data_IF_325350959778
#
_entry.id   IF_325350959778
#
_cell.length_a   1.000
_cell.length_b   1.000
_cell.length_c   1.000
_cell.angle_alpha   90.00
_cell.angle_beta   90.00
_cell.angle_gamma   90.00
#
_symmetry.space_group_name_H-M   'P 1'
#
loop_
_entity.id
_entity.type
_entity.pdbx_description
1 polymer ?
#
# COMPACT_ATOMS: atom_id res chain seq x y z
N UNK A 1 -52.42 -39.61 -1.82
CA UNK A 1 -51.92 -38.20 -2.59
C UNK A 1 -51.43 -37.49 -1.93
N UNK A 2 -50.05 -37.48 -1.88
CA UNK A 2 -49.39 -36.07 -0.87
C UNK A 2 -47.86 -36.32 -1.15
N UNK A 3 -47.36 -36.66 -2.25
CA UNK A 3 -46.14 -36.63 -2.44
C UNK A 3 -45.46 -35.51 -3.67
N UNK A 4 -46.32 -35.09 -4.98
CA UNK A 4 -45.96 -34.01 -5.58
C UNK A 4 -45.60 -32.76 -5.26
N UNK A 5 -45.71 -32.17 -4.37
CA UNK A 5 -46.02 -30.79 -3.53
C UNK A 5 -44.28 -30.85 -2.84
N UNK A 6 -43.89 -31.75 -2.23
CA UNK A 6 -42.50 -31.59 -1.73
C UNK A 6 -41.34 -31.51 -2.90
N UNK A 7 -41.48 -32.27 -4.24
CA UNK A 7 -39.98 -32.54 -4.90
C UNK A 7 -40.01 -30.60 -5.40
N UNK A 8 -41.28 -30.62 -5.70
CA UNK A 8 -41.11 -28.91 -6.72
C UNK A 8 -40.93 -27.66 -5.57
N UNK A 9 -40.84 -27.78 -4.26
CA UNK A 9 -40.37 -27.13 -3.06
C UNK A 9 -39.06 -27.41 -3.32
N UNK A 10 -38.38 -28.36 -3.06
CA UNK A 10 -36.99 -28.65 -2.94
C UNK A 10 -36.12 -28.79 -4.32
N UNK A 11 -36.81 -28.20 -5.42
CA UNK A 11 -36.32 -27.87 -6.76
C UNK A 11 -36.03 -26.12 -6.42
N UNK A 12 -37.07 -25.85 -6.52
CA UNK A 12 -36.86 -24.44 -6.03
C UNK A 12 -35.91 -24.00 -5.37
N UNK A 13 -35.76 -24.47 -3.92
CA UNK A 13 -34.84 -24.13 -2.77
C UNK A 13 -33.07 -24.59 -3.49
N UNK A 14 -33.53 -25.76 -4.23
CA UNK A 14 -31.79 -25.83 -4.70
C UNK A 14 -30.97 -24.84 -6.06
N UNK A 15 -32.16 -24.26 -6.62
CA UNK A 15 -32.07 -23.34 -7.79
C UNK A 15 -32.08 -22.13 -7.17
N UNK A 16 -32.53 -21.53 -6.12
CA UNK A 16 -32.55 -20.18 -5.44
C UNK A 16 -30.93 -20.29 -4.90
N UNK A 17 -30.58 -21.21 -4.21
CA UNK A 17 -29.24 -21.52 -3.57
C UNK A 17 -28.10 -21.43 -4.56
N UNK A 18 -28.66 -22.23 -5.63
CA UNK A 18 -27.56 -21.97 -6.71
C UNK A 18 -26.89 -20.58 -7.40
N UNK A 19 -28.24 -19.56 -7.30
CA UNK A 19 -27.93 -18.74 -7.79
C UNK A 19 -27.21 -17.81 -6.99
N UNK A 20 -27.61 -18.02 -5.45
CA UNK A 20 -26.54 -17.41 -4.20
C UNK A 20 -25.51 -17.95 -4.73
N UNK A 21 -24.97 -19.05 -4.64
CA UNK A 21 -23.50 -19.19 -4.70
C UNK A 21 -22.74 -18.64 -5.65
N UNK A 22 -23.36 -18.89 -7.19
CA UNK A 22 -23.13 -17.92 -8.56
C UNK A 22 -22.88 -16.86 -8.40
N UNK A 23 -23.50 -15.81 -7.66
CA UNK A 23 -23.61 -14.23 -7.13
C UNK A 23 -21.77 -14.47 -6.09
N UNK A 24 -21.87 -14.90 -4.97
CA UNK A 24 -20.71 -14.81 -4.43
C UNK A 24 -19.60 -15.23 -5.01
N UNK A 25 -20.24 -16.21 -5.81
CA UNK A 25 -18.14 -16.46 -6.22
C UNK A 25 -18.35 -15.80 -7.47
N UNK A 26 -18.98 -14.92 -8.19
CA UNK A 26 -18.42 -13.76 -8.75
C UNK A 26 -18.00 -12.47 -7.96
N UNK A 27 -18.84 -12.18 -6.96
CA UNK A 27 -18.09 -11.01 -6.19
C UNK A 27 -16.97 -11.50 -5.38
N UNK A 28 -16.84 -12.80 -5.34
CA UNK A 28 -14.99 -13.41 -5.37
C UNK A 28 -14.05 -13.25 -5.97
N UNK A 29 -14.96 -13.15 -7.48
CA UNK A 29 -13.43 -13.06 -8.43
C UNK A 29 -12.97 -11.92 -8.73
N UNK A 30 -14.56 -10.64 -8.91
CA UNK A 30 -13.68 -9.44 -9.19
C UNK A 30 -13.16 -8.71 -7.63
N UNK A 31 -13.52 -9.26 -6.12
CA UNK A 31 -12.49 -8.82 -5.26
C UNK A 31 -10.97 -9.40 -5.88
N UNK A 32 -11.13 -10.70 -5.81
CA UNK A 32 -9.54 -11.28 -6.07
C UNK A 32 -8.90 -10.73 -7.38
N UNK A 33 -9.81 -10.22 -8.21
CA UNK A 33 -8.88 -9.28 -9.50
C UNK A 33 -8.54 -7.65 -9.11
N UNK A 34 -9.44 -7.35 -8.38
CA UNK A 34 -8.75 -6.11 -7.88
C UNK A 34 -7.63 -6.29 -7.07
N UNK A 35 -7.79 -6.99 -5.99
CA UNK A 35 -6.48 -7.29 -5.21
C UNK A 35 -5.30 -7.53 -5.97
N UNK A 36 -5.71 -8.66 -6.88
CA UNK A 36 -4.43 -8.55 -7.59
C UNK A 36 -3.94 -8.05 -8.08
N UNK A 37 -4.53 -6.86 -9.03
CA UNK A 37 -4.41 -5.80 -9.98
C UNK A 37 -3.48 -4.55 -9.19
N UNK A 38 -3.86 -3.69 -7.54
CA UNK A 38 -3.63 -3.04 -6.95
C UNK A 38 -2.14 -4.13 -6.23
N UNK A 39 -1.90 -4.98 -5.96
CA UNK A 39 -0.96 -6.29 -5.78
C UNK A 39 0.26 -5.63 -6.47
N UNK A 40 -0.30 -5.83 -7.59
CA UNK A 40 1.16 -5.34 -9.17
C UNK A 40 1.47 -4.19 -9.23
N UNK A 41 0.29 -3.25 -9.10
CA UNK A 41 0.92 -2.09 -9.59
C UNK A 41 1.54 -1.39 -8.33
N UNK A 42 1.47 -1.76 -7.03
CA UNK A 42 2.28 -0.73 -5.86
C UNK A 42 3.76 -2.35 -6.49
N UNK A 43 3.89 -3.22 -6.51
CA UNK A 43 5.42 -3.84 -6.51
C UNK A 43 5.86 -3.07 -7.67
N UNK A 44 5.25 -3.08 -9.08
CA UNK A 44 5.67 -2.05 -10.14
C UNK A 44 6.30 -0.93 -9.32
N UNK A 45 5.80 -0.09 -8.30
CA UNK A 45 6.07 1.16 -8.53
C UNK A 45 7.33 1.39 -7.70
N UNK A 46 7.93 -0.08 -6.65
CA UNK A 46 8.61 0.17 -5.39
C UNK A 46 10.07 -0.49 -6.21
N UNK A 47 9.62 -1.57 -7.57
CA UNK A 47 11.15 -2.18 -8.28
C UNK A 47 11.30 -0.92 -8.87
N UNK A 48 10.73 -0.05 -9.72
CA UNK A 48 11.18 1.32 -10.15
C UNK A 48 11.94 2.07 -9.73
N UNK A 49 11.47 2.61 -8.01
CA UNK A 49 11.72 3.44 -7.57
C UNK A 49 13.24 2.91 -7.02
N UNK A 50 13.37 1.52 -6.73
CA UNK A 50 14.33 0.58 -6.34
C UNK A 50 15.80 0.96 -7.56
N UNK A 51 15.63 0.82 -8.51
CA UNK A 51 16.32 0.56 -9.99
C UNK A 51 16.85 2.20 -10.60
N UNK A 52 16.11 3.00 -9.73
CA UNK A 52 16.84 4.29 -9.99
C UNK A 52 18.05 5.22 -8.90
N UNK A 53 18.37 5.68 -9.26
CA UNK A 53 19.75 6.53 -8.85
C UNK A 53 19.53 7.49 -8.44
N UNK A 54 19.01 7.75 -6.68
CA UNK A 54 18.46 8.71 -6.56
C UNK A 54 19.43 9.45 -5.90
N UNK A 55 19.48 11.47 -6.07
CA UNK A 55 20.48 12.46 -5.91
C UNK A 55 19.94 12.73 -3.89
N UNK A 56 21.33 12.92 -3.45
CA UNK A 56 20.72 13.21 -1.82
C UNK A 56 20.43 14.91 -1.21
N UNK A 57 20.70 15.36 -2.97
CA UNK A 57 20.10 16.72 -3.44
C UNK A 57 19.30 17.05 -2.83
N UNK A 58 18.33 16.25 -3.84
CA UNK A 58 16.70 16.41 -4.60
C UNK A 58 16.02 16.24 -3.56
N UNK A 59 16.53 15.18 -2.72
CA UNK A 59 16.05 14.29 -1.67
C UNK A 59 16.08 15.23 -0.38
N UNK A 60 16.83 16.01 -0.16
CA UNK A 60 17.03 17.06 0.74
C UNK A 60 16.08 18.22 0.44
N UNK A 61 16.06 18.52 -0.52
CA UNK A 61 15.19 19.49 -1.03
C UNK A 61 13.52 18.86 -0.54
N UNK A 62 13.07 18.03 -1.34
CA UNK A 62 11.89 16.80 -1.30
C UNK A 62 11.63 17.06 0.57
N UNK A 63 12.71 16.68 1.33
CA UNK A 63 12.39 16.37 2.84
C UNK A 63 12.04 17.57 3.27
N UNK A 64 12.67 19.04 3.00
CA UNK A 64 12.37 20.10 3.21
C UNK A 64 10.99 20.54 3.19
N UNK A 65 10.40 20.46 1.89
CA UNK A 65 9.11 20.48 1.65
C UNK A 65 8.08 19.95 2.27
N UNK A 66 7.91 18.25 2.68
CA UNK A 66 7.18 17.42 2.93
C UNK A 66 7.03 16.74 4.02
N UNK A 67 8.53 16.82 4.90
CA UNK A 67 8.96 16.14 5.94
C UNK A 67 9.44 16.83 6.91
N UNK A 68 9.37 17.71 7.35
CA UNK A 68 10.31 18.79 7.90
C UNK A 68 9.06 19.40 9.06
N UNK A 69 8.28 19.41 8.69
CA UNK A 69 6.84 19.78 9.79
C UNK A 69 6.92 18.53 11.15
N UNK A 70 7.11 17.88 10.54
CA UNK A 70 7.35 16.42 11.54
C UNK A 70 8.34 15.88 12.46
N UNK A 71 9.31 16.00 11.16
CA UNK A 71 10.69 15.04 11.72
C UNK A 71 11.71 16.61 11.75
N UNK A 72 11.57 17.40 12.17
CA UNK A 72 12.13 18.62 12.20
C UNK A 72 13.09 18.70 10.63
N UNK A 73 14.09 19.73 11.21
CA UNK A 73 14.81 20.01 10.15
C UNK A 73 15.79 19.71 10.12
N UNK A 74 16.75 18.79 11.06
CA UNK A 74 17.14 17.99 11.02
C UNK A 74 17.23 16.32 11.29
N UNK A 75 15.98 16.14 11.20
CA UNK A 75 15.49 15.05 11.27
C UNK A 75 15.47 14.29 12.33
N UNK A 76 15.80 15.13 13.62
CA UNK A 76 15.94 14.04 14.46
C UNK A 76 14.55 14.29 15.61
N UNK A 77 13.38 14.23 14.94
CA UNK A 77 12.24 14.28 15.45
C UNK A 77 11.48 15.85 15.99
N UNK A 78 10.38 15.61 15.78
CA UNK A 78 9.69 16.56 16.43
C UNK A 78 8.30 16.00 16.99
N UNK A 79 6.85 15.88 16.12
CA UNK A 79 6.38 15.04 16.33
C UNK A 79 6.11 13.35 15.66
N UNK A 80 6.84 13.58 14.50
CA UNK A 80 7.32 12.00 14.13
C UNK A 80 8.71 11.73 14.91
N UNK A 81 8.76 10.55 14.78
CA UNK A 81 9.98 9.95 15.05
C UNK A 81 11.77 10.49 14.88
N UNK A 82 12.75 10.31 15.19
CA UNK A 82 14.49 10.45 14.75
C UNK A 82 14.18 9.83 13.57
N UNK A 83 15.45 10.44 11.96
CA UNK A 83 15.22 9.08 10.75
C UNK A 83 16.33 9.18 10.82
N UNK A 84 17.81 9.78 11.47
CA UNK A 84 18.55 9.30 11.77
C UNK A 84 18.85 7.63 11.97
N UNK A 85 20.00 6.77 10.99
CA UNK A 85 19.97 5.82 10.93
C UNK A 85 18.70 4.77 10.30
N UNK A 86 17.31 5.21 10.14
CA UNK A 86 16.29 4.64 9.78
C UNK A 86 17.01 3.45 8.72
N UNK A 87 17.10 3.52 8.19
CA UNK A 87 17.72 2.48 6.82
C UNK A 87 18.67 1.15 7.67
N UNK A 88 19.38 1.44 8.53
CA UNK A 88 19.56 0.37 9.78
C UNK A 88 18.58 -0.33 10.17
N UNK A 89 17.09 0.08 10.93
CA UNK A 89 15.99 -0.67 11.20
C UNK A 89 15.13 -0.81 10.23
N UNK A 90 15.61 -0.18 9.64
CA UNK A 90 14.01 -0.43 7.96
C UNK A 90 14.94 -0.93 6.78
N UNK A 91 14.63 -1.76 5.99
CA UNK A 91 14.43 -1.80 4.61
C UNK A 91 14.03 -0.60 3.74
N UNK A 92 14.37 -0.79 2.62
CA UNK A 92 13.78 0.50 1.44
C UNK A 92 12.29 0.58 1.34
N UNK A 93 11.72 -0.84 1.13
CA UNK A 93 10.93 -1.19 0.60
C UNK A 93 9.77 -1.09 1.84
N UNK A 94 9.73 -0.82 3.36
CA UNK A 94 9.52 -0.67 4.16
C UNK A 94 9.51 0.70 4.18
N UNK A 95 10.20 1.75 4.05
CA UNK A 95 10.37 3.03 3.93
C UNK A 95 9.28 3.31 3.15
N UNK A 96 9.79 3.36 1.66
CA UNK A 96 8.76 3.15 0.93
C UNK A 96 7.57 3.35 1.27
N UNK A 97 6.27 1.87 1.92
CA UNK A 97 5.29 2.08 2.04
C UNK A 97 4.91 2.67 3.30
N UNK A 98 6.25 2.92 4.01
CA UNK A 98 5.29 4.03 4.91
C UNK A 98 4.89 4.87 4.79
N UNK A 99 5.73 5.83 3.80
CA UNK A 99 5.88 7.11 2.97
C UNK A 99 4.45 6.91 2.21
N UNK A 100 4.49 6.35 1.52
CA UNK A 100 3.33 6.42 0.23
C UNK A 100 1.86 5.80 1.40
N UNK A 101 2.13 5.17 1.76
CA UNK A 101 0.92 4.44 2.90
C UNK A 101 0.08 5.04 4.14
N UNK A 102 1.47 5.93 4.90
CA UNK A 102 0.94 6.68 5.93
C UNK A 102 0.61 5.58 7.12
N UNK A 103 1.20 4.39 6.87
CA UNK A 103 0.97 3.13 7.74
C UNK A 103 0.58 3.58 9.26
N UNK A 104 1.62 4.61 9.88
CA UNK A 104 1.74 4.86 11.11
C UNK A 104 1.25 6.23 11.49
N UNK A 105 -0.17 6.29 12.09
CA UNK A 105 -0.91 7.78 12.31
C UNK A 105 0.28 8.66 13.78
N UNK A 106 0.26 9.36 13.40
CA UNK A 106 -0.64 10.60 12.75
C UNK A 106 0.66 10.86 11.51
N UNK A 107 1.32 10.22 10.78
CA UNK A 107 1.89 10.77 9.43
C UNK A 107 0.59 9.97 8.37
N UNK A 108 0.63 11.13 7.62
CA UNK A 108 -0.29 11.01 6.18
C UNK A 108 0.88 10.07 5.15
N UNK A 109 -0.35 9.76 4.32
CA UNK A 109 0.16 9.24 2.99
C UNK A 109 0.75 10.18 2.21
N UNK A 110 1.62 9.97 1.64
CA UNK A 110 2.10 11.23 0.46
C UNK A 110 2.18 10.26 -1.00
N UNK A 111 1.39 10.85 -2.16
CA UNK A 111 1.36 10.68 -3.47
C UNK A 111 2.84 10.98 -4.24
N UNK A 112 4.24 10.22 -4.26
CA UNK A 112 5.38 10.83 -4.52
C UNK A 112 5.87 9.56 -5.48
N UNK A 113 5.91 10.30 -6.72
CA UNK A 113 6.70 9.45 -8.21
C UNK A 113 8.16 9.06 -7.62
N UNK A 114 8.48 7.75 -8.95
CA UNK A 114 9.11 7.00 -8.17
C UNK A 114 10.78 7.54 -8.52
N UNK A 115 10.95 8.63 -9.12
CA UNK A 115 12.15 9.26 -9.13
C UNK A 115 12.53 10.23 -7.71
N UNK A 116 11.51 11.16 -7.58
CA UNK A 116 11.69 11.53 -6.40
C UNK A 116 11.31 10.70 -4.67
N UNK A 117 10.73 9.58 -5.21
CA UNK A 117 11.02 8.56 -4.11
C UNK A 117 12.47 7.74 -3.89
N UNK A 118 12.90 7.84 -4.87
CA UNK A 118 14.38 7.35 -5.05
C UNK A 118 15.42 8.14 -4.59
N UNK A 119 15.36 9.81 -4.57
CA UNK A 119 15.66 10.89 -3.86
C UNK A 119 15.73 11.29 -2.67
N UNK A 120 14.81 10.59 -1.76
CA UNK A 120 14.58 10.45 -0.73
C UNK A 120 14.74 9.49 0.61
N UNK A 121 14.93 7.92 -0.81
CA UNK A 121 15.64 6.91 -0.04
C UNK A 121 17.01 7.30 -0.30
N UNK A 122 17.59 7.95 -1.04
CA UNK A 122 19.13 8.37 -1.45
C UNK A 122 19.82 9.25 0.26
N UNK A 123 18.79 10.37 0.19
CA UNK A 123 19.17 11.05 1.69
C UNK A 123 18.83 10.62 2.89
N UNK A 124 18.03 9.77 3.06
CA UNK A 124 17.97 9.05 4.27
C UNK A 124 18.87 8.24 4.76
N UNK A 125 19.30 7.51 3.71
CA UNK A 125 20.61 6.89 3.63
C UNK A 125 21.92 7.81 4.31
N UNK A 126 21.54 9.15 4.20
CA UNK A 126 22.95 10.12 4.18
C UNK A 126 22.94 10.92 5.77
N UNK A 127 21.81 9.96 6.19
CA UNK A 127 21.50 10.99 7.30
C UNK A 127 22.41 9.70 8.37
N UNK A 128 23.28 8.90 7.97
CA UNK A 128 23.54 7.86 8.96
C UNK A 128 24.73 8.66 9.97
#
# INVERSE_FOLDING_TARGET
MSTSSSTAAEKDFKREFLKILFVVFVVLLICFSIFFVNHNENNKYIIETLELNGSVEEGDALFKIICVGCHGISARGLVGPDLPSITKRWNDKQIIKQVTGGLTPPMPSFEIDPVNMSNLLKYLHSLE
#
